data_IF_438368745820
#
_entry.id   IF_438368745820
#
_cell.length_a   1.000
_cell.length_b   1.000
_cell.length_c   1.000
_cell.angle_alpha   90.00
_cell.angle_beta   90.00
_cell.angle_gamma   90.00
#
_symmetry.space_group_name_H-M   'P 1'
#
loop_
_entity.id
_entity.type
_entity.pdbx_description
1 polymer ?
#
# COMPACT_ATOMS: atom_id res chain seq x y z
N UNK A 1 -16.56 -21.56 -1.93
CA UNK A 1 -14.86 -21.42 -1.52
C UNK A 1 -14.49 -19.94 -1.14
N UNK A 2 -13.88 -19.35 0.46
CA UNK A 2 -14.27 -18.13 0.34
C UNK A 2 -12.12 -17.45 0.12
N UNK A 3 -12.18 -16.26 0.30
CA UNK A 3 -10.94 -15.53 0.34
C UNK A 3 -10.83 -15.51 1.75
N UNK A 4 -9.38 -15.85 1.69
CA UNK A 4 -8.59 -15.63 3.06
C UNK A 4 -7.87 -14.66 3.24
N UNK A 5 -7.67 -13.49 4.37
CA UNK A 5 -6.66 -12.63 4.28
C UNK A 5 -5.93 -13.60 6.33
N UNK A 6 -4.83 -13.34 6.10
CA UNK A 6 -3.98 -13.73 7.12
C UNK A 6 -3.24 -12.39 7.12
N UNK A 7 -3.18 -12.26 9.05
CA UNK A 7 -1.90 -11.23 9.16
C UNK A 7 -0.49 -11.96 9.74
N UNK A 8 0.44 -11.28 9.23
CA UNK A 8 1.43 -11.64 9.46
C UNK A 8 2.48 -10.58 10.10
N UNK A 9 2.76 -10.61 11.65
CA UNK A 9 3.34 -9.66 12.02
C UNK A 9 4.98 -9.49 11.81
N UNK A 10 5.33 -8.27 11.54
CA UNK A 10 6.44 -8.30 11.46
C UNK A 10 6.82 -6.84 12.23
N UNK A 11 6.85 -7.13 13.54
CA UNK A 11 6.97 -5.76 14.22
C UNK A 11 5.78 -5.35 14.61
N UNK A 12 5.77 -4.44 14.43
CA UNK A 12 4.26 -3.33 14.84
C UNK A 12 3.87 -2.98 13.04
N UNK A 13 4.37 -3.73 11.93
CA UNK A 13 4.38 -3.38 10.77
C UNK A 13 3.22 -4.20 10.06
N UNK A 14 2.06 -4.29 9.89
CA UNK A 14 1.32 -4.84 9.01
C UNK A 14 1.49 -5.84 7.76
N UNK A 15 1.02 -6.99 7.98
CA UNK A 15 1.41 -7.76 6.81
C UNK A 15 0.62 -8.81 6.45
N UNK A 16 -0.37 -8.98 5.40
CA UNK A 16 -1.27 -10.29 5.02
C UNK A 16 -1.11 -10.53 3.94
N UNK A 17 -1.74 -11.67 3.47
CA UNK A 17 -1.93 -12.57 3.01
C UNK A 17 -3.41 -13.08 2.55
N UNK A 18 -3.55 -12.93 1.02
CA UNK A 18 -5.00 -13.32 0.43
C UNK A 18 -4.54 -14.74 -0.29
N UNK A 19 -5.86 -15.42 0.38
CA UNK A 19 -5.87 -17.15 0.08
C UNK A 19 -7.05 -17.26 -0.85
N UNK A 20 -6.98 -17.87 -2.30
CA UNK A 20 -8.30 -18.56 -2.69
C UNK A 20 -7.66 -20.14 -3.15
N UNK A 21 -8.80 -21.02 -2.33
CA UNK A 21 -8.86 -22.21 -2.35
C UNK A 21 -7.64 -22.75 -1.94
N UNK A 22 -7.07 -22.25 -0.97
CA UNK A 22 -6.10 -22.91 -0.08
C UNK A 22 -4.59 -21.82 -1.00
N UNK A 23 -4.87 -21.47 -1.74
CA UNK A 23 -3.69 -21.19 -2.51
C UNK A 23 -3.22 -19.74 -2.75
N UNK A 24 -1.87 -18.90 -2.12
CA UNK A 24 -1.78 -17.85 -1.67
C UNK A 24 -1.73 -16.88 -3.14
N UNK A 25 -2.96 -15.98 -3.07
CA UNK A 25 -2.54 -15.44 -4.46
C UNK A 25 -2.48 -13.48 -4.44
N UNK A 26 -2.03 -13.19 -2.95
CA UNK A 26 -1.72 -11.71 -3.42
C UNK A 26 -1.17 -11.46 -1.48
N UNK A 27 -0.51 -10.51 -1.36
CA UNK A 27 -0.18 -10.35 -0.32
C UNK A 27 -0.06 -8.28 -0.32
N UNK A 28 -0.01 -7.90 0.73
CA UNK A 28 0.09 -6.48 0.66
C UNK A 28 1.13 -6.37 2.50
N UNK A 29 1.96 -5.67 2.56
CA UNK A 29 2.40 -5.05 3.73
C UNK A 29 2.67 -3.93 3.83
N UNK A 30 2.71 -2.54 4.99
CA UNK A 30 3.08 -1.60 4.89
C UNK A 30 4.53 -1.32 5.84
N UNK A 31 5.24 -1.23 5.21
CA UNK A 31 6.99 -0.67 6.19
C UNK A 31 7.25 1.30 6.35
N UNK A 32 8.72 1.18 7.08
CA UNK A 32 9.09 2.49 7.33
C UNK A 32 8.78 2.85 5.80
N UNK A 33 8.31 4.29 5.24
CA UNK A 33 8.21 5.44 4.45
C UNK A 33 9.73 6.04 4.80
N UNK A 34 10.63 6.39 5.72
CA UNK A 34 11.69 6.48 6.54
C UNK A 34 11.86 5.98 7.46
N UNK A 35 13.60 6.21 7.29
CA UNK A 35 13.70 5.22 8.42
C UNK A 35 14.02 5.70 10.01
N UNK A 36 13.79 7.68 10.02
CA UNK A 36 14.40 8.75 10.65
C UNK A 36 13.25 8.27 11.63
N UNK A 37 13.43 8.32 12.93
CA UNK A 37 12.27 8.64 13.74
C UNK A 37 10.79 9.79 13.83
N UNK A 38 11.25 11.03 12.91
CA UNK A 38 10.48 11.98 12.71
C UNK A 38 9.08 11.48 11.83
N UNK A 39 9.48 10.06 10.99
CA UNK A 39 8.85 9.73 10.33
C UNK A 39 8.31 8.35 10.58
N UNK A 40 8.22 8.07 11.82
CA UNK A 40 7.67 6.93 12.65
C UNK A 40 6.36 6.43 12.25
N UNK A 41 5.44 7.15 11.81
CA UNK A 41 3.66 7.33 11.99
C UNK A 41 3.41 7.22 10.70
N UNK A 42 4.38 7.32 9.55
CA UNK A 42 3.70 7.09 8.24
C UNK A 42 4.44 6.05 7.63
N UNK A 43 3.73 5.37 6.85
CA UNK A 43 4.36 3.82 6.39
C UNK A 43 4.03 3.90 4.82
N UNK A 44 4.31 3.23 3.71
CA UNK A 44 4.47 2.87 2.88
C UNK A 44 3.75 1.68 2.56
N UNK A 45 2.88 1.71 1.47
CA UNK A 45 2.31 0.46 1.19
C UNK A 45 2.75 -1.04 0.31
N UNK A 46 2.68 -1.71 0.12
CA UNK A 46 3.08 -2.92 -1.15
C UNK A 46 1.82 -4.12 -1.30
N UNK A 47 1.03 -3.71 -2.73
CA UNK A 47 0.65 -4.98 -3.12
C UNK A 47 0.81 -5.28 -4.03
N UNK A 48 0.75 -6.76 -3.79
CA UNK A 48 0.83 -7.82 -4.99
C UNK A 48 0.40 -8.35 -5.36
N UNK A 49 -0.57 -9.05 -6.26
CA UNK A 49 -1.13 -9.82 -7.18
C UNK A 49 -0.76 -11.04 -8.03
N UNK A 50 -1.33 -12.10 -7.69
CA UNK A 50 -0.79 -12.57 -8.96
C UNK A 50 -1.09 -12.64 -10.04
N UNK A 51 -0.66 -12.58 -11.26
CA UNK A 51 -1.01 -12.27 -12.74
C UNK A 51 -2.17 -12.84 -12.97
N UNK A 52 -2.48 -14.28 -12.58
CA UNK A 52 -3.69 -15.01 -13.30
C UNK A 52 -4.89 -14.54 -12.14
N UNK A 53 -4.57 -14.03 -10.97
CA UNK A 53 -5.39 -13.53 -9.82
C UNK A 53 -6.65 -11.95 -10.29
N UNK A 54 -5.77 -11.12 -11.51
CA UNK A 54 -5.97 -9.87 -11.02
C UNK A 54 -7.42 -9.44 -11.62
N UNK A 55 -8.33 -8.64 -11.54
CA UNK A 55 -9.67 -8.19 -11.44
C UNK A 55 -10.51 -9.32 -10.96
N UNK A 56 -10.30 -9.51 -9.85
CA UNK A 56 -10.85 -10.16 -8.65
C UNK A 56 -11.73 -9.54 -7.68
N UNK A 57 -10.90 -8.08 -6.97
CA UNK A 57 -11.61 -7.80 -6.03
C UNK A 57 -10.19 -7.97 -5.12
N UNK A 58 -9.24 -8.71 -5.27
CA UNK A 58 -8.65 -9.25 -3.75
C UNK A 58 -7.62 -8.14 -4.13
N UNK A 59 -7.20 -7.20 -4.38
CA UNK A 59 -6.27 -5.73 -4.18
C UNK A 59 -6.87 -4.79 -3.53
N UNK A 60 -8.16 -4.79 -3.99
CA UNK A 60 -8.95 -3.95 -3.06
C UNK A 60 -9.27 -4.24 -1.69
N UNK A 61 -9.60 -5.72 -1.90
CA UNK A 61 -9.42 -6.17 0.11
C UNK A 61 -8.40 -6.27 0.41
N UNK A 62 -7.45 -6.47 0.06
CA UNK A 62 -6.12 -6.47 0.46
C UNK A 62 -5.41 -4.81 1.15
N UNK A 63 -5.82 -4.11 0.05
CA UNK A 63 -5.45 -2.71 0.21
C UNK A 63 -6.40 -1.96 1.34
N UNK A 64 -7.35 -2.25 1.73
CA UNK A 64 -8.37 -1.94 2.66
C UNK A 64 -7.96 -2.32 3.63
N UNK A 65 -7.97 -3.58 4.08
CA UNK A 65 -7.75 -4.17 5.62
C UNK A 65 -6.57 -3.72 5.81
N UNK A 66 -5.26 -3.56 4.91
CA UNK A 66 -4.07 -2.90 5.22
C UNK A 66 -4.02 -1.45 6.08
N UNK A 67 -5.14 -0.68 4.90
CA UNK A 67 -5.49 0.80 5.93
C UNK A 67 -6.12 0.64 7.34
N UNK A 68 -6.87 -0.48 7.28
CA UNK A 68 -7.78 -0.64 8.46
C UNK A 68 -6.49 -1.16 9.47
N UNK A 69 -5.78 -1.61 9.13
CA UNK A 69 -4.94 -1.88 10.00
C UNK A 69 -3.80 -1.33 10.68
N UNK A 70 -3.42 -0.34 9.60
CA UNK A 70 -2.22 0.55 9.84
C UNK A 70 -3.21 1.73 10.80
N UNK A 71 -3.98 2.36 10.59
CA UNK A 71 -4.63 3.28 11.42
C UNK A 71 -5.03 2.55 12.71
N UNK A 72 -5.31 1.53 12.89
CA UNK A 72 -5.48 1.04 14.26
C UNK A 72 -4.34 0.98 14.91
N UNK A 73 -3.14 0.29 14.83
CA UNK A 73 -1.39 0.72 15.46
C UNK A 73 -1.47 2.27 15.20
N UNK A 74 -1.92 3.18 14.71
CA UNK A 74 -1.95 4.74 15.57
C UNK A 74 -0.48 5.37 14.09
N UNK A 75 -0.98 4.57 13.21
CA UNK A 75 -0.05 5.02 11.77
C UNK A 75 -1.21 6.63 11.21
N UNK A 76 -0.67 7.35 11.14
CA UNK A 76 -1.29 8.77 10.62
C UNK A 76 -1.33 8.77 8.85
N UNK A 77 -0.30 8.49 8.58
CA UNK A 77 0.21 8.65 6.63
C UNK A 77 0.44 6.94 6.37
N UNK A 78 0.11 7.05 4.70
CA UNK A 78 0.09 5.75 3.70
C UNK A 78 0.31 6.24 2.71
N UNK A 79 1.80 6.17 2.18
CA UNK A 79 2.25 6.63 0.80
C UNK A 79 2.05 5.73 -0.14
N UNK A 80 1.43 5.75 -0.73
CA UNK A 80 2.25 4.76 -2.45
C UNK A 80 2.81 5.49 -3.02
N UNK A 81 3.77 4.44 -3.79
CA UNK A 81 5.06 4.79 -4.82
C UNK A 81 4.84 4.25 -5.61
N UNK A 82 4.01 4.28 -6.90
CA UNK A 82 3.86 3.16 -7.86
C UNK A 82 4.68 3.42 -9.33
N UNK A 83 5.51 2.97 -9.12
CA UNK A 83 6.54 2.70 -10.16
C UNK A 83 5.94 2.16 -11.45
N UNK A 84 6.56 2.90 -12.68
CA UNK A 84 6.07 2.34 -13.78
C UNK A 84 4.24 3.14 -13.77
N UNK A 85 3.72 4.09 -13.85
CA UNK A 85 3.00 4.28 -13.36
C UNK A 85 2.30 3.92 -14.75
N UNK A 86 2.58 4.55 -16.09
CA UNK A 86 1.72 4.50 -16.55
C UNK A 86 1.04 2.81 -17.02
N UNK A 87 1.93 1.95 -16.88
CA UNK A 87 2.07 0.47 -17.35
C UNK A 87 0.85 0.04 -15.84
N UNK A 88 1.36 0.67 -14.85
CA UNK A 88 0.75 0.14 -13.48
C UNK A 88 -0.47 1.10 -13.11
N UNK A 89 -1.49 1.94 -14.06
CA UNK A 89 -2.45 2.27 -13.78
C UNK A 89 -3.58 1.68 -13.26
N UNK A 90 -3.88 0.40 -13.21
CA UNK A 90 -4.68 0.00 -12.25
C UNK A 90 -4.53 0.02 -10.28
N UNK A 91 -2.80 0.06 -10.60
CA UNK A 91 -2.73 -0.18 -9.29
C UNK A 91 -2.78 1.77 -8.34
N UNK A 92 -2.55 2.53 -9.94
CA UNK A 92 -3.14 4.41 -9.35
C UNK A 92 -4.88 3.90 -9.24
N UNK A 93 -5.53 3.33 -10.12
CA UNK A 93 -6.92 3.65 -9.83
C UNK A 93 -7.75 2.98 -8.70
N UNK A 94 -6.35 1.68 -8.00
CA UNK A 94 -7.03 0.94 -6.75
C UNK A 94 -6.95 1.95 -5.59
N UNK A 95 -5.78 2.50 -5.44
CA UNK A 95 -5.35 3.28 -4.79
C UNK A 95 -6.37 5.00 -4.51
N UNK A 96 -6.32 5.42 -5.52
CA UNK A 96 -7.25 6.52 -5.77
C UNK A 96 -8.89 6.07 -5.19
N UNK A 97 -9.10 5.31 -5.42
CA UNK A 97 -10.32 4.35 -5.22
C UNK A 97 -10.53 4.04 -3.59
N UNK A 98 -9.62 3.78 -3.25
CA UNK A 98 -9.84 3.74 -1.39
C UNK A 98 -9.31 5.04 -0.98
N UNK A 99 -9.23 6.45 -1.67
CA UNK A 99 -9.11 7.45 -1.07
C UNK A 99 -7.91 8.24 -0.56
N UNK A 100 -6.25 7.38 -1.99
CA UNK A 100 -5.66 8.02 -2.14
C UNK A 100 -5.90 9.31 -2.49
N UNK A 101 -5.07 10.19 -2.45
CA UNK A 101 -4.63 11.35 -3.41
C UNK A 101 -3.73 11.63 -4.53
N UNK A 102 -3.22 12.19 -5.14
CA UNK A 102 -2.18 12.19 -6.12
C UNK A 102 -1.29 13.46 -5.38
N UNK A 103 -0.18 12.94 -5.10
CA UNK A 103 0.57 14.32 -4.78
C UNK A 103 1.52 14.36 -6.16
N UNK A 104 1.96 13.59 -6.96
CA UNK A 104 2.91 14.41 -8.23
C UNK A 104 3.31 13.08 -9.01
N UNK A 105 4.32 13.24 -9.81
CA UNK A 105 4.83 12.43 -10.49
C UNK A 105 6.10 12.51 -10.99
N UNK A 106 6.97 11.72 -10.32
CA UNK A 106 8.81 11.46 -10.49
C UNK A 106 8.60 11.15 -12.04
N UNK A 107 8.91 12.40 -12.70
CA UNK A 107 9.60 11.73 -14.17
C UNK A 107 10.94 10.84 -14.27
N UNK A 108 11.19 9.97 -14.88
CA UNK A 108 12.38 9.21 -15.30
C UNK A 108 13.50 8.79 -14.45
N UNK A 109 12.83 8.20 -13.23
CA UNK A 109 13.77 8.14 -11.54
C UNK A 109 14.04 6.12 -12.06
N UNK A 110 13.49 5.50 -12.62
CA UNK A 110 13.57 4.48 -12.70
C UNK A 110 14.15 4.14 -14.33
N UNK A 111 15.04 3.26 -14.57
CA UNK A 111 15.09 2.53 -15.41
C UNK A 111 15.24 1.07 -16.09
N UNK A 112 14.26 0.43 -16.83
CA UNK A 112 14.13 -0.89 -16.94
C UNK A 112 13.22 -0.95 -18.01
N UNK A 113 13.80 -2.30 -18.45
CA UNK A 113 13.34 -2.97 -19.55
C UNK A 113 13.77 -1.88 -21.28
N UNK A 114 14.70 -1.27 -20.93
CA UNK A 114 15.43 -0.54 -22.00
C UNK A 114 14.89 0.85 -22.27
N UNK A 115 14.09 1.25 -20.85
CA UNK A 115 13.45 2.29 -21.38
C UNK A 115 13.32 3.03 -19.26
N UNK A 116 13.19 4.64 -19.53
CA UNK A 116 13.27 5.25 -18.47
C UNK A 116 11.34 5.05 -17.89
N UNK A 117 11.31 4.91 -16.76
CA UNK A 117 9.36 4.75 -16.30
C UNK A 117 9.63 5.66 -15.19
N UNK A 118 7.85 6.49 -15.29
CA UNK A 118 8.06 7.43 -14.20
C UNK A 118 7.38 6.53 -13.12
N UNK A 119 7.48 7.45 -11.73
CA UNK A 119 7.07 6.72 -10.22
C UNK A 119 5.88 7.82 -10.13
N UNK A 120 4.72 7.67 -9.45
CA UNK A 120 3.80 8.27 -8.72
C UNK A 120 3.54 7.85 -7.46
N UNK A 121 3.65 9.30 -6.75
CA UNK A 121 3.59 9.46 -5.74
C UNK A 121 1.67 9.77 -5.21
N UNK A 122 0.99 8.73 -4.53
CA UNK A 122 -0.35 8.78 -3.57
C UNK A 122 -0.08 9.11 -2.54
N UNK A 123 -1.11 9.93 -1.61
CA UNK A 123 -1.38 9.76 -0.39
C UNK A 123 -2.48 9.49 0.40
N UNK A 124 -2.86 8.51 1.76
CA UNK A 124 -3.47 9.04 2.45
C UNK A 124 -3.63 9.19 3.68
N UNK A 125 -4.34 9.59 4.94
CA UNK A 125 -4.27 9.81 6.01
C UNK A 125 -5.56 9.14 6.60
N UNK A 126 -4.92 7.43 6.98
CA UNK A 126 -6.24 6.86 7.71
C UNK A 126 -6.25 7.61 9.02
N UNK A 127 -7.33 6.94 10.23
CA UNK A 127 -7.62 7.57 10.97
C UNK A 127 -7.90 9.18 11.27
N UNK A 128 -7.09 9.53 12.32
CA UNK A 128 -7.33 11.35 12.44
C UNK A 128 -6.13 12.35 11.41
N UNK A 129 -5.44 11.52 10.80
CA UNK A 129 -4.11 11.96 9.96
C UNK A 129 -3.35 12.95 10.85
N UNK A 130 -3.54 14.05 9.99
CA UNK A 130 -2.62 14.99 11.16
C UNK A 130 -3.48 16.08 11.88
N UNK A 131 -4.89 15.85 12.09
CA UNK A 131 -5.79 16.74 12.55
C UNK A 131 -5.31 16.86 14.02
N UNK A 132 -4.86 15.61 14.91
CA UNK A 132 -4.34 14.90 16.26
C UNK A 132 -2.52 15.32 16.15
N UNK A 133 -2.09 15.46 17.14
CA UNK A 133 -0.67 14.89 17.09
C UNK A 133 -0.22 13.55 17.93
N UNK A 134 0.47 12.94 16.80
CA UNK A 134 0.35 11.26 17.21
C UNK A 134 1.00 11.27 19.10
N UNK A 135 0.47 9.63 19.56
CA UNK A 135 0.45 9.52 20.64
C UNK A 135 1.93 8.72 20.34
N UNK A 136 3.14 9.87 21.28
CA UNK A 136 4.23 9.71 21.78
C UNK A 136 5.01 8.92 22.96
N UNK A 137 5.21 7.48 22.64
CA UNK A 137 5.63 6.35 23.31
C UNK A 137 6.43 6.18 23.46
#
# INVERSE_FOLDING_TARGET
MGRRMQHLLAGNFPYLTAEVAGVVCGYAYAGPYRARPAYRWTVEDSVYIASDMHGRGIGRALLKVLIETSEARGFRQMIAVIGDSTKQASSVGLHAALGFQHVGILQDVGFKHGRWVDSALMRRMPGEGDSLPPDEQ
#
